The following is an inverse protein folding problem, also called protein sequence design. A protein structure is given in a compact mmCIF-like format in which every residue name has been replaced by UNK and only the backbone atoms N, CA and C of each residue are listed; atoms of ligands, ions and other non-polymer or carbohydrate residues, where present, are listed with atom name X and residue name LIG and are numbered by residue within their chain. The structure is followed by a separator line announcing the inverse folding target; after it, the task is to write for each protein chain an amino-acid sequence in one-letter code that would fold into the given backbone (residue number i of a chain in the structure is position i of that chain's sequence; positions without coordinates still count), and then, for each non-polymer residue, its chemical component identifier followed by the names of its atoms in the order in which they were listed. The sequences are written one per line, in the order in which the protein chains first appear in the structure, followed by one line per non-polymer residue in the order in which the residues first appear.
data_IF_694286084861
#
_entry.id   IF_694286084861
#
_cell.length_a   1.000
_cell.length_b   1.000
_cell.length_c   1.000
_cell.angle_alpha   90.00
_cell.angle_beta   90.00
_cell.angle_gamma   90.00
#
_symmetry.space_group_name_H-M   'P 1'
#
loop_
_entity.id
_entity.type
_entity.pdbx_description
1 polymer ?
#
# COMPACT_ATOMS: atom_id res chain seq x y z
N UNK A 1 -24.67 -9.08 -7.47
CA UNK A 1 -23.66 -8.52 -6.98
C UNK A 1 -22.63 -9.46 -6.91
N UNK A 2 -21.46 -9.30 -6.91
CA UNK A 2 -20.41 -10.66 -6.65
C UNK A 2 -20.32 -9.72 -5.49
N UNK A 3 -19.84 -10.59 -3.99
CA UNK A 3 -19.28 -10.66 -2.86
C UNK A 3 -18.18 -10.00 -3.18
N UNK A 4 -17.65 -10.18 -3.67
CA UNK A 4 -16.43 -9.60 -3.88
C UNK A 4 -15.87 -8.38 -4.28
N UNK A 5 -16.65 -7.70 -5.34
CA UNK A 5 -16.96 -6.54 -5.69
C UNK A 5 -16.89 -5.16 -4.18
N UNK A 6 -18.14 -5.84 -3.70
CA UNK A 6 -18.57 -5.20 -2.41
C UNK A 6 -17.35 -5.76 -1.15
N UNK A 7 -16.79 -6.41 -0.76
CA UNK A 7 -15.73 -6.75 0.38
C UNK A 7 -14.66 -5.86 -0.15
N UNK A 8 -14.05 -6.09 -1.70
CA UNK A 8 -12.62 -5.30 -1.99
C UNK A 8 -13.43 -4.08 -2.44
N UNK A 9 -14.14 -3.93 -3.05
CA UNK A 9 -13.79 -2.48 -3.33
C UNK A 9 -15.01 -1.22 -2.57
N UNK A 10 -16.74 -1.86 -2.43
CA UNK A 10 -17.26 -0.89 -1.86
C UNK A 10 -17.21 -0.59 -0.46
N UNK A 11 -16.20 -1.77 0.38
CA UNK A 11 -16.47 -1.39 2.02
C UNK A 11 -15.23 -0.49 2.22
N UNK A 12 -14.17 -0.88 1.42
CA UNK A 12 -12.84 0.22 1.87
C UNK A 12 -12.86 1.42 1.28
N UNK A 13 -13.57 2.09 -0.17
CA UNK A 13 -13.93 2.93 -0.73
C UNK A 13 -15.03 4.10 0.65
N UNK A 14 -15.97 3.19 0.95
CA UNK A 14 -16.69 3.56 2.35
C UNK A 14 -16.61 4.28 3.76
N UNK A 15 -15.29 3.24 3.64
CA UNK A 15 -14.38 3.39 5.24
C UNK A 15 -13.52 4.10 5.14
N UNK A 16 -12.94 5.01 4.02
CA UNK A 16 -11.69 5.49 4.26
C UNK A 16 -12.07 6.82 3.33
N UNK A 17 -13.42 6.98 2.53
CA UNK A 17 -13.77 8.35 2.16
C UNK A 17 -13.54 9.31 3.33
N UNK A 18 -13.84 9.49 4.34
CA UNK A 18 -13.61 10.36 4.88
C UNK A 18 -11.82 10.99 5.01
N UNK A 19 -11.22 9.46 4.98
CA UNK A 19 -10.03 9.86 5.60
C UNK A 19 -9.16 10.86 3.82
N UNK A 20 -9.63 10.46 2.98
CA UNK A 20 -9.62 10.51 1.17
C UNK A 20 -9.74 12.20 1.22
N UNK A 21 -11.21 12.59 1.64
CA UNK A 21 -11.57 13.72 1.45
C UNK A 21 -11.34 14.41 2.80
N UNK A 22 -10.05 14.43 3.39
CA UNK A 22 -9.57 15.31 4.66
C UNK A 22 -7.92 15.66 3.78
N UNK A 23 -7.45 14.28 3.58
CA UNK A 23 -6.38 14.37 2.36
C UNK A 23 -6.70 15.47 1.31
N UNK A 24 -7.78 14.98 0.18
CA UNK A 24 -7.73 16.03 -0.90
C UNK A 24 -8.10 17.24 -0.26
N UNK A 25 -8.95 17.63 0.87
CA UNK A 25 -8.87 19.31 1.32
C UNK A 25 -7.02 20.03 1.73
N UNK A 26 -6.62 18.86 2.44
CA UNK A 26 -5.18 19.73 2.60
C UNK A 26 -4.42 19.87 1.31
N UNK A 27 -4.42 18.84 0.47
CA UNK A 27 -3.92 18.97 -0.71
C UNK A 27 -4.38 20.06 -1.93
N UNK A 28 -5.58 20.29 -1.71
CA UNK A 28 -5.94 21.31 -2.46
C UNK A 28 -5.61 23.10 -1.77
N UNK A 29 -5.37 23.22 -0.24
CA UNK A 29 -4.80 24.03 0.40
C UNK A 29 -3.25 24.33 0.01
N UNK A 30 -2.92 23.71 -0.74
CA UNK A 30 -0.90 23.60 -0.76
C UNK A 30 -0.24 22.81 0.40
N UNK A 31 -1.49 21.95 1.61
CA UNK A 31 -0.49 21.16 2.28
C UNK A 31 0.20 19.80 2.01
N UNK A 32 0.82 19.77 0.80
CA UNK A 32 0.86 18.57 0.33
C UNK A 32 1.73 17.26 1.37
N UNK A 33 2.66 18.09 2.39
CA UNK A 33 3.40 17.15 3.40
C UNK A 33 2.37 16.62 4.44
N UNK A 34 1.20 16.88 4.44
CA UNK A 34 0.00 16.77 5.86
C UNK A 34 -0.94 15.84 4.93
N UNK A 35 -1.42 16.27 3.52
CA UNK A 35 -1.83 15.30 2.42
C UNK A 35 -1.46 13.88 2.67
N UNK A 36 -0.42 13.70 2.38
CA UNK A 36 0.95 12.88 2.02
C UNK A 36 0.65 11.96 3.76
N UNK A 37 1.12 12.61 4.89
CA UNK A 37 1.25 12.44 6.11
C UNK A 37 0.17 11.54 6.62
N UNK A 38 -1.33 11.69 6.01
CA UNK A 38 -2.75 11.73 6.39
C UNK A 38 -2.91 10.33 5.96
N UNK A 39 -2.53 10.32 4.13
CA UNK A 39 -2.45 8.89 3.76
C UNK A 39 -1.60 7.58 3.71
N UNK A 40 -0.14 8.13 4.18
CA UNK A 40 0.95 7.16 4.81
C UNK A 40 0.41 6.19 5.97
N UNK A 41 -0.30 7.40 6.75
CA UNK A 41 -0.61 6.90 7.82
C UNK A 41 -2.04 5.96 7.89
N UNK A 42 -3.02 6.10 7.31
CA UNK A 42 -3.89 5.06 6.84
C UNK A 42 -3.36 3.74 6.27
N UNK A 43 -2.15 4.21 5.49
CA UNK A 43 -1.86 2.77 4.94
C UNK A 43 -0.97 2.04 5.73
N UNK A 44 -0.13 2.61 6.47
CA UNK A 44 0.55 1.89 7.66
C UNK A 44 -0.79 1.00 8.72
N UNK A 45 -1.96 1.75 8.82
CA UNK A 45 -2.70 1.15 9.81
C UNK A 45 -3.15 0.37 9.11
N UNK A 46 -3.44 0.38 8.09
CA UNK A 46 -4.02 -1.21 7.15
C UNK A 46 -3.26 -2.27 7.23
N UNK A 47 -1.47 -2.05 6.87
CA UNK A 47 -0.81 -3.04 7.12
C UNK A 47 -0.06 -3.58 7.79
N UNK A 48 -0.40 -2.82 9.07
CA UNK A 48 0.42 -3.51 10.51
C UNK A 48 -0.97 -3.78 11.05
N UNK A 49 -2.26 -2.98 12.02
CA UNK A 49 -3.01 -3.43 12.73
C UNK A 49 -3.96 -4.28 11.86
N UNK A 50 -4.38 -3.58 10.80
CA UNK A 50 -5.64 -4.90 10.32
C UNK A 50 -5.10 -6.02 9.55
N UNK A 51 -4.15 -6.00 9.07
CA UNK A 51 -3.59 -6.91 8.63
C UNK A 51 -3.24 -7.65 9.60
N UNK A 52 -2.38 -7.49 10.49
CA UNK A 52 -1.74 -8.24 11.69
C UNK A 52 -3.14 -8.79 12.41
N UNK A 53 -4.21 -8.58 12.31
CA UNK A 53 -5.73 -8.56 13.35
C UNK A 53 -6.36 -9.80 12.43
N UNK A 54 -6.18 -10.01 11.11
CA UNK A 54 -6.58 -10.62 10.17
C UNK A 54 -6.17 -12.14 11.22
N UNK A 55 -5.36 -12.72 11.25
CA UNK A 55 -4.80 -14.14 12.10
C UNK A 55 -5.56 -14.22 13.25
N UNK A 56 -5.28 -13.01 13.95
CA UNK A 56 -6.31 -13.60 15.39
C UNK A 56 -7.69 -13.89 15.53
N UNK A 57 -8.39 -12.59 14.21
CA UNK A 57 -9.99 -12.89 14.19
C UNK A 57 -10.48 -14.52 13.59
N UNK A 58 -9.68 -14.88 12.78
CA UNK A 58 -9.70 -16.65 12.35
C UNK A 58 -9.90 -16.87 13.28
N UNK A 59 -8.56 -17.18 14.32
CA UNK A 59 -8.49 -17.86 15.20
C UNK A 59 -9.68 -17.98 16.20
N UNK A 60 -10.03 -16.76 16.47
CA UNK A 60 -11.31 -16.41 17.45
C UNK A 60 -12.41 -16.84 16.57
N UNK A 61 -12.64 -16.27 15.25
CA UNK A 61 -13.71 -17.34 14.65
C UNK A 61 -14.14 -18.67 14.54
N UNK A 62 -12.65 -19.84 15.00
CA UNK A 62 -13.23 -21.05 15.04
C UNK A 62 -12.06 -21.86 13.57
N UNK A 63 -11.19 -20.97 13.31
CA UNK A 63 -10.23 -21.83 12.57
C UNK A 63 -9.03 -22.30 13.55
N UNK A 64 -8.38 -23.13 12.52
CA UNK A 64 -7.48 -24.70 13.47
C UNK A 64 -6.42 -24.30 13.91
N UNK A 65 -5.39 -23.39 13.43
CA UNK A 65 -4.79 -22.07 13.98
C UNK A 65 -4.32 -21.16 13.34
N UNK A 66 -3.25 -20.15 13.87
CA UNK A 66 -2.65 -18.70 13.36
C UNK A 66 -2.33 -18.65 11.82
N UNK A 67 -2.17 -19.55 11.41
CA UNK A 67 -2.00 -19.66 9.80
C UNK A 67 -3.36 -19.39 9.07
N UNK A 68 -3.19 -18.24 9.16
CA UNK A 68 -4.40 -17.66 7.97
C UNK A 68 -4.09 -18.28 6.05
N UNK A 69 -5.04 -19.03 5.67
CA UNK A 69 -5.27 -19.76 4.32
C UNK A 69 -5.06 -18.93 3.60
N UNK A 70 -3.75 -18.44 3.18
CA UNK A 70 -3.92 -17.38 2.10
C UNK A 70 -3.37 -18.15 0.76
N UNK A 71 -4.87 -18.86 -0.44
CA UNK A 71 -4.37 -19.19 -1.15
C UNK A 71 -5.35 -18.90 -2.49
N UNK A 72 -4.34 -19.64 -3.77
CA UNK A 72 -5.19 -19.02 -5.19
C UNK A 72 -5.55 -17.41 -5.45
N UNK A 73 -6.51 -16.69 -5.85
CA UNK A 73 -6.91 -15.86 -5.64
C UNK A 73 -6.39 -14.38 -5.18
N UNK A 74 -6.64 -15.02 -3.30
CA UNK A 74 -6.27 -13.69 -2.19
C UNK A 74 -4.54 -13.85 -1.65
N UNK A 75 -3.61 -15.20 -2.66
CA UNK A 75 -2.51 -14.83 -2.52
C UNK A 75 -1.72 -14.03 -3.65
N UNK A 76 -2.47 -14.09 -5.03
CA UNK A 76 -2.06 -13.11 -5.90
C UNK A 76 -2.20 -11.24 -5.80
N UNK A 77 -3.38 -11.56 -4.97
CA UNK A 77 -3.44 -10.19 -4.50
C UNK A 77 -2.70 -9.65 -3.75
N UNK A 78 -2.34 -10.32 -2.57
CA UNK A 78 -1.80 -10.19 -1.25
C UNK A 78 -0.25 -9.95 -1.80
N UNK A 79 0.24 -10.74 -3.01
CA UNK A 79 1.20 -10.40 -4.07
C UNK A 79 1.26 -8.91 -4.62
N UNK A 80 0.77 -8.45 -5.15
CA UNK A 80 0.36 -7.07 -6.36
C UNK A 80 0.24 -6.51 -5.27
N UNK A 81 -0.46 -6.03 -4.34
CA UNK A 81 -0.25 -5.20 -2.86
C UNK A 81 0.76 -5.31 -2.35
N UNK A 82 1.71 -6.17 -1.93
CA UNK A 82 3.04 -5.85 -1.52
C UNK A 82 3.50 -5.23 -2.34
N UNK A 83 3.70 -5.70 -3.89
CA UNK A 83 4.75 -5.44 -5.08
C UNK A 83 4.49 -3.78 -5.17
N UNK A 84 3.11 -3.18 -4.69
CA UNK A 84 2.67 -2.05 -4.86
C UNK A 84 3.48 -1.13 -4.16
N UNK A 85 2.98 -2.08 -2.29
CA UNK A 85 3.45 -1.37 -1.19
C UNK A 85 5.03 -0.75 -1.41
N UNK A 86 5.92 -1.89 -1.79
CA UNK A 86 7.56 -1.54 -2.41
C UNK A 86 7.82 -0.56 -3.16
N UNK A 87 6.50 -0.42 -4.27
CA UNK A 87 6.81 0.90 -4.90
C UNK A 87 6.85 1.75 -4.26
N UNK A 88 5.58 2.09 -3.32
CA UNK A 88 5.44 3.48 -2.73
C UNK A 88 5.79 3.48 -1.74
N UNK A 89 6.88 2.46 -1.01
CA UNK A 89 8.14 2.92 0.11
C UNK A 89 9.41 3.42 -1.01
N UNK A 90 9.65 2.89 -2.23
CA UNK A 90 10.77 3.23 -3.27
C UNK A 90 10.81 4.60 -3.55
N UNK A 91 9.19 5.37 -3.99
CA UNK A 91 8.95 6.66 -4.43
C UNK A 91 8.72 7.62 -3.15
N UNK A 92 9.19 7.16 -2.40
CA UNK A 92 9.16 7.81 -0.86
C UNK A 92 10.82 7.95 0.00
N UNK A 93 11.53 7.68 -0.43
CA UNK A 93 12.92 7.45 -0.12
C UNK A 93 13.45 8.88 -0.31
N UNK A 94 12.99 9.58 -1.24
CA UNK A 94 13.19 11.36 -1.63
C UNK A 94 12.79 12.29 -0.72
N UNK A 95 11.29 11.76 0.04
CA UNK A 95 10.63 12.62 0.87
C UNK A 95 9.95 13.77 -0.16
N UNK A 96 9.56 13.44 -1.17
CA UNK A 96 9.35 14.30 -2.13
C UNK A 96 7.69 13.53 -3.23
N UNK A 97 7.21 13.81 -2.89
CA UNK A 97 6.18 12.96 -4.02
C UNK A 97 5.65 13.84 -4.82
N UNK A 98 6.32 13.78 -6.70
CA UNK A 98 6.25 14.43 -7.24
C UNK A 98 5.04 13.93 -8.39
N UNK A 99 5.28 14.83 -9.57
CA UNK A 99 3.76 14.10 -10.34
C UNK A 99 4.02 12.99 -10.99
N UNK A 100 5.71 13.02 -11.86
CA UNK A 100 5.98 11.46 -12.28
C UNK A 100 6.09 10.55 -11.19
N UNK A 101 5.64 10.55 -10.20
CA UNK A 101 5.45 9.09 -9.10
C UNK A 101 3.90 8.83 -8.79
N UNK A 102 3.14 10.51 -8.80
CA UNK A 102 1.52 9.98 -9.13
C UNK A 102 1.34 9.93 -9.88
N UNK A 103 1.57 9.80 -11.58
CA UNK A 103 1.10 9.44 -12.89
C UNK A 103 1.68 8.00 -12.92
N UNK A 104 3.07 7.19 -12.49
CA UNK A 104 2.94 6.08 -12.29
C UNK A 104 2.62 5.33 -11.91
N UNK A 105 1.95 5.47 -9.98
CA UNK A 105 1.36 4.71 -9.25
C UNK A 105 0.12 4.82 -10.21
N UNK A 106 -0.55 5.80 -10.21
CA UNK A 106 -2.12 6.21 -10.84
C UNK A 106 -2.27 4.95 -12.10
N UNK A 107 -1.36 5.00 -13.03
CA UNK A 107 -1.59 4.72 -13.83
C UNK A 107 -1.52 2.72 -13.94
N UNK A 108 -0.29 2.39 -13.22
CA UNK A 108 -0.14 1.20 -12.40
C UNK A 108 -1.09 0.63 -11.54
N UNK A 109 -2.25 1.36 -11.18
CA UNK A 109 -2.99 1.14 -10.39
C UNK A 109 -4.43 0.79 -11.34
N UNK A 110 -4.61 1.85 -12.37
CA UNK A 110 -5.87 1.79 -12.86
C UNK A 110 -5.61 0.24 -13.52
N UNK A 111 -4.49 -0.10 -14.09
CA UNK A 111 -4.51 -1.23 -15.02
C UNK A 111 -4.58 -2.46 -13.98
N UNK A 112 -4.23 -2.66 -12.49
CA UNK A 112 -4.73 -3.78 -11.59
C UNK A 112 -6.31 -4.27 -11.12
N UNK A 113 -7.34 -3.14 -11.79
CA UNK A 113 -8.83 -2.92 -11.80
C UNK A 113 -8.97 -4.03 -13.22
N UNK A 114 -8.09 -4.64 -14.09
CA UNK A 114 -8.34 -5.91 -14.79
C UNK A 114 -8.78 -7.15 -14.21
N UNK A 115 -10.07 -7.44 -14.48
CA UNK A 115 -9.67 -9.39 -13.53
C UNK A 115 -9.38 -10.15 -14.47
N UNK A 116 -8.15 -10.14 -14.37
CA UNK A 116 -7.36 -11.21 -15.15
C UNK A 116 -6.49 -12.17 -13.93
N UNK A 117 -6.26 -12.77 -13.87
CA UNK A 117 -4.99 -13.81 -12.81
C UNK A 117 -3.39 -13.32 -13.45
N UNK A 118 -3.66 -13.95 -14.72
CA UNK A 118 -1.74 -13.78 -15.14
C UNK A 118 -1.30 -12.34 -15.25
N UNK A 119 -2.23 -11.45 -15.98
CA UNK A 119 -2.09 -10.40 -15.45
C UNK A 119 -1.71 -9.70 -14.65
N UNK A 120 -2.76 -9.79 -13.13
CA UNK A 120 -2.39 -9.26 -11.85
C UNK A 120 -1.01 -9.94 -11.85
N UNK A 121 -0.63 -11.51 -12.08
CA UNK A 121 1.05 -11.58 -11.48
C UNK A 121 2.11 -11.08 -12.04
N UNK A 122 1.73 -10.89 -13.65
CA UNK A 122 2.63 -9.93 -14.45
C UNK A 122 3.11 -8.06 -13.79
N UNK A 123 1.32 -7.29 -12.95
CA UNK A 123 1.56 -6.11 -12.99
C UNK A 123 2.48 -6.39 -11.63
N UNK A 124 2.32 -7.32 -10.97
CA UNK A 124 3.22 -7.41 -9.59
C UNK A 124 4.27 -7.63 -9.89
N UNK A 125 4.66 -8.25 -10.70
CA UNK A 125 6.48 -8.27 -11.19
C UNK A 125 6.81 -6.67 -12.16
N UNK A 126 6.11 -6.02 -12.56
CA UNK A 126 6.02 -4.84 -13.38
C UNK A 126 6.50 -3.65 -12.31
N UNK A 127 5.50 -3.80 -11.09
CA UNK A 127 5.38 -2.96 -9.53
C UNK A 127 7.33 -3.20 -8.85
N UNK A 128 7.43 -4.60 -8.77
CA UNK A 128 8.76 -5.25 -8.35
C UNK A 128 9.92 -4.36 -8.88
N UNK A 129 9.77 -4.67 -10.29
CA UNK A 129 10.90 -4.58 -10.91
C UNK A 129 10.85 -2.68 -11.50
N UNK A 130 9.97 -1.64 -11.31
CA UNK A 130 10.33 -0.50 -11.07
C UNK A 130 10.45 0.38 -9.87
N UNK A 131 10.51 -0.80 -8.50
CA UNK A 131 10.57 -0.56 -7.26
C UNK A 131 12.23 -0.86 -6.91
N UNK A 132 12.11 -1.99 -7.27
CA UNK A 132 14.59 -2.26 -7.47
C UNK A 132 14.61 -0.92 -8.56
N UNK A 133 14.21 -0.45 -9.20
CA UNK A 133 15.04 0.28 -10.35
C UNK A 133 15.29 2.32 -9.47
N UNK A 134 13.97 2.28 -8.51
CA UNK A 134 14.00 3.67 -7.94
C UNK A 134 14.98 3.03 -6.39
N UNK A 135 14.73 1.76 -5.70
CA UNK A 135 15.85 1.44 -4.99
C UNK A 135 17.34 2.10 -4.97
N UNK A 136 17.49 1.34 -6.63
CA UNK A 136 18.75 1.03 -7.15
C UNK A 136 19.57 2.91 -7.34
N UNK A 137 18.66 3.31 -7.73
CA UNK A 137 18.47 5.05 -7.97
C UNK A 137 19.20 6.07 -7.02
N UNK A 138 18.51 5.46 -5.54
CA UNK A 138 18.14 5.94 -4.24
C UNK A 138 18.58 5.43 -3.13
N UNK A 139 19.59 4.41 -3.64
CA UNK A 139 19.98 3.51 -3.02
C UNK A 139 20.89 4.47 -1.59
N UNK A 140 21.50 5.56 -2.30
CA UNK A 140 22.28 6.57 -1.34
C UNK A 140 21.12 6.86 -0.09
N UNK A 141 20.09 7.10 -0.38
CA UNK A 141 19.24 7.87 0.80
C UNK A 141 18.59 6.31 1.97
N UNK A 142 18.72 4.88 0.99
CA UNK A 142 17.97 4.09 2.25
C UNK A 142 19.02 4.35 3.52
N UNK A 143 20.08 3.96 3.84
CA UNK A 143 20.85 4.45 4.80
C UNK A 143 20.68 5.21 5.68
N UNK A 144 20.80 6.21 5.19
CA UNK A 144 19.81 7.70 5.88
C UNK A 144 18.28 7.69 6.30
N UNK A 145 17.52 7.32 6.00
CA UNK A 145 16.05 6.94 6.40
C UNK A 145 16.35 6.06 7.32
N UNK A 146 16.47 4.72 6.89
CA UNK A 146 16.50 3.96 8.55
C UNK A 146 17.45 4.65 9.70
N UNK A 147 18.50 5.14 9.63
CA UNK A 147 18.94 6.08 10.39
C UNK A 147 18.46 6.95 11.51
N UNK A 148 17.14 7.28 10.73
CA UNK A 148 16.37 8.99 11.37
C UNK A 148 15.53 7.90 11.72
N UNK A 149 15.12 7.00 11.87
CA UNK A 149 14.25 5.92 12.83
C UNK A 149 15.23 5.70 14.03
N UNK A 150 15.96 4.86 13.80
CA UNK A 150 16.92 4.94 14.94
C UNK A 150 16.91 5.90 15.65
N UNK A 151 17.75 7.14 15.30
CA UNK A 151 18.12 8.24 16.29
C UNK A 151 16.47 8.98 16.92
N UNK A 152 15.29 8.65 16.12
CA UNK A 152 14.06 9.07 16.94
C UNK A 152 13.77 8.17 18.06
N UNK A 153 13.49 7.32 18.19
CA UNK A 153 13.86 5.89 19.51
C UNK A 153 14.77 6.08 20.48
N UNK A 154 16.19 7.23 20.58
CA UNK A 154 16.69 7.24 21.11
C UNK A 154 16.41 8.40 22.25
N UNK A 155 15.46 9.69 21.71
CA UNK A 155 15.24 10.60 22.57
C UNK A 155 13.58 10.33 23.29
#
# INVERSE_FOLDING_TARGET
IDEYILVQWLAPIASEAPEFALAFLFAAKGKEAAALAILISSKLNQWTLLAGSMPIAYIIGGGDNAALPVVGRSAEEMWLTSAMTLLGVALLLKLRWGLAASVITLSLFLFSVIPDETFRVYLGYVHLVVAIGYFWVYRDQVVPTLKAVANRVKK
#
